data_IF_228951127944
#
_entry.id   IF_228951127944
#
_cell.length_a   1.000
_cell.length_b   1.000
_cell.length_c   1.000
_cell.angle_alpha   90.00
_cell.angle_beta   90.00
_cell.angle_gamma   90.00
#
_symmetry.space_group_name_H-M   'P 1'
#
loop_
_entity.id
_entity.type
_entity.pdbx_description
1 polymer ?
#
# COMPACT_ATOMS: atom_id res chain seq x y z
N UNK A 1 -19.17 -9.93 -1.54
CA UNK A 1 -17.38 -9.09 -0.60
C UNK A 1 -16.09 -9.91 -1.02
N UNK A 2 -15.55 -9.76 -2.11
CA UNK A 2 -14.54 -10.87 -2.19
C UNK A 2 -13.31 -9.96 -1.14
N UNK A 3 -12.81 -10.64 0.50
CA UNK A 3 -12.08 -9.99 0.57
C UNK A 3 -10.74 -10.40 0.33
N UNK A 4 -9.65 -9.62 -0.24
CA UNK A 4 -8.49 -9.69 -1.51
C UNK A 4 -7.41 -10.40 -0.08
N UNK A 5 -7.10 -11.45 -0.29
CA UNK A 5 -6.14 -11.80 0.65
C UNK A 5 -4.84 -11.49 0.09
N UNK A 6 -4.41 -10.34 0.77
CA UNK A 6 -3.09 -9.82 0.19
C UNK A 6 -1.96 -10.04 1.53
N UNK A 7 -0.40 -10.51 1.37
CA UNK A 7 -0.10 -10.74 1.91
C UNK A 7 0.48 -9.47 2.47
N UNK A 8 1.02 -8.28 2.43
CA UNK A 8 1.29 -6.83 2.41
C UNK A 8 0.19 -6.36 2.07
N UNK A 9 -0.62 -5.27 2.89
CA UNK A 9 -1.15 -4.00 2.34
C UNK A 9 -0.29 -2.74 2.60
N UNK A 10 0.42 -1.72 1.53
CA UNK A 10 0.70 -0.76 1.25
C UNK A 10 0.52 -0.36 1.13
N UNK A 11 -0.04 1.16 2.06
CA UNK A 11 -1.18 2.52 1.80
C UNK A 11 -0.34 3.71 1.68
N UNK A 12 -0.95 4.09 0.93
CA UNK A 12 -0.55 5.76 -0.01
C UNK A 12 -1.79 6.65 1.13
N UNK A 13 -1.08 7.27 2.57
CA UNK A 13 -2.30 7.96 3.44
C UNK A 13 -2.05 8.94 3.34
N UNK A 14 -2.29 9.85 1.66
CA UNK A 14 -2.42 11.35 1.88
C UNK A 14 -3.83 11.77 2.43
N UNK A 15 -5.10 11.44 1.78
CA UNK A 15 -6.54 11.58 2.25
C UNK A 15 -7.37 11.75 3.24
N UNK A 16 -6.40 10.29 4.20
CA UNK A 16 -7.01 9.65 5.27
C UNK A 16 -7.89 8.99 5.04
N UNK A 17 -8.75 8.96 3.91
CA UNK A 17 -9.78 7.86 3.84
C UNK A 17 -9.86 6.01 4.27
N UNK A 18 -8.82 6.07 2.70
CA UNK A 18 -8.25 4.67 2.99
C UNK A 18 -7.60 4.06 4.14
N UNK A 19 -7.01 5.05 4.84
CA UNK A 19 -6.34 4.73 5.75
C UNK A 19 -6.99 4.73 7.10
N UNK A 20 -8.13 5.43 7.33
CA UNK A 20 -9.26 5.31 8.26
C UNK A 20 -9.95 3.95 8.26
N UNK A 21 -10.51 3.79 7.10
CA UNK A 21 -10.79 2.63 6.74
C UNK A 21 -10.18 1.00 7.04
N UNK A 22 -9.11 1.47 6.73
CA UNK A 22 -7.87 0.24 7.34
C UNK A 22 -7.55 0.43 8.71
N UNK A 23 -7.65 1.04 9.36
CA UNK A 23 -7.38 1.03 10.42
C UNK A 23 -8.39 0.69 11.59
N UNK A 24 -10.11 0.89 11.12
CA UNK A 24 -11.40 0.45 11.24
C UNK A 24 -11.59 -0.57 11.04
N UNK A 25 -10.90 -1.26 9.97
CA UNK A 25 -10.82 -2.62 9.55
C UNK A 25 -10.28 -3.66 10.74
N UNK A 26 -8.67 -2.83 10.80
CA UNK A 26 -7.80 -3.93 11.44
C UNK A 26 -8.60 -3.76 13.03
N UNK A 27 -9.16 -2.78 13.60
CA UNK A 27 -9.24 -2.73 14.86
C UNK A 27 -8.88 -1.76 15.72
N UNK A 28 -9.50 -2.12 17.10
CA UNK A 28 -8.93 -0.51 17.65
C UNK A 28 -7.73 -0.31 18.20
N UNK A 29 -7.29 -1.75 18.72
CA UNK A 29 -5.92 -1.57 19.10
C UNK A 29 -4.59 -1.14 18.05
N UNK A 30 -5.01 -1.50 17.02
CA UNK A 30 -3.95 -1.15 16.16
C UNK A 30 -4.13 0.39 15.67
N UNK A 31 -5.63 0.58 15.61
CA UNK A 31 -6.05 2.32 15.60
C UNK A 31 -5.00 3.21 16.67
N UNK A 32 -4.93 2.78 17.74
CA UNK A 32 -4.02 3.21 18.77
C UNK A 32 -2.85 3.42 19.03
N UNK A 33 -1.95 1.79 18.28
CA UNK A 33 -0.67 1.75 18.23
C UNK A 33 -0.52 2.57 16.88
N UNK A 34 -1.14 2.63 15.57
CA UNK A 34 -0.95 3.69 14.66
C UNK A 34 -1.04 4.89 14.86
N UNK A 35 -1.85 5.85 15.96
CA UNK A 35 -1.83 6.91 16.19
C UNK A 35 -0.71 7.44 17.27
N UNK A 36 -0.22 6.32 18.19
CA UNK A 36 0.58 6.79 18.96
C UNK A 36 1.99 6.96 18.58
N UNK A 37 2.14 5.68 17.27
CA UNK A 37 3.46 5.89 16.36
C UNK A 37 3.42 6.74 15.73
N UNK A 38 2.70 7.34 15.00
CA UNK A 38 2.55 8.38 14.17
C UNK A 38 2.80 9.51 14.41
N UNK A 39 2.59 9.69 15.65
CA UNK A 39 2.93 11.02 16.60
C UNK A 39 4.73 10.97 16.67
N UNK A 40 5.30 11.95 15.73
CA UNK A 40 6.77 11.93 16.42
C UNK A 40 7.62 11.20 15.22
N UNK A 41 6.83 10.62 14.06
CA UNK A 41 8.10 9.83 13.18
C UNK A 41 8.60 11.40 11.96
N UNK A 42 9.79 10.72 12.59
CA UNK A 42 10.66 11.71 10.77
C UNK A 42 10.67 10.63 10.07
N UNK A 43 10.20 9.32 10.03
CA UNK A 43 10.31 8.78 9.07
C UNK A 43 9.21 8.35 8.04
N UNK A 44 9.27 7.98 6.23
CA UNK A 44 8.74 8.25 5.35
C UNK A 44 7.53 7.88 5.54
N UNK A 45 7.25 6.54 6.22
CA UNK A 45 6.43 5.27 6.52
C UNK A 45 6.61 4.68 7.77
N UNK A 46 5.20 4.02 8.21
CA UNK A 46 4.88 3.44 9.15
C UNK A 46 4.43 2.34 9.23
N UNK A 47 4.46 1.20 10.49
CA UNK A 47 4.38 -0.64 10.00
C UNK A 47 3.46 -0.86 11.15
N UNK A 48 2.52 -1.79 11.01
CA UNK A 48 1.71 -1.69 12.09
C UNK A 48 1.28 -3.07 11.70
N UNK A 49 1.21 -4.07 13.21
CA UNK A 49 0.34 -5.12 13.18
C UNK A 49 -0.39 -5.57 12.38
N UNK A 50 -1.11 -6.28 11.40
CA UNK A 50 -2.60 -6.63 10.96
C UNK A 50 -3.84 -6.66 11.25
N UNK A 51 -3.64 -6.57 13.06
CA UNK A 51 -5.07 -6.62 13.78
C UNK A 51 -6.01 -7.74 13.56
N UNK A 52 -7.23 -7.38 12.83
CA UNK A 52 -8.63 -7.77 12.43
C UNK A 52 -7.89 -8.17 10.67
N UNK A 53 -6.92 -7.70 10.00
CA UNK A 53 -6.94 -7.93 8.43
C UNK A 53 -6.38 -9.36 8.29
N UNK A 54 -6.77 -9.63 7.30
CA UNK A 54 -5.99 -10.95 6.44
C UNK A 54 -4.84 -11.01 5.88
N UNK A 55 -4.33 -9.78 6.39
CA UNK A 55 -2.81 -9.44 5.94
C UNK A 55 -1.89 -10.26 6.62
N UNK A 56 -0.58 -10.14 6.39
CA UNK A 56 0.65 -10.70 7.42
C UNK A 56 1.57 -8.97 7.87
N UNK A 57 1.59 -8.07 7.20
CA UNK A 57 1.60 -6.69 7.55
C UNK A 57 1.01 -5.61 6.70
N UNK A 58 0.87 -4.18 7.46
CA UNK A 58 0.53 -2.97 7.02
C UNK A 58 1.11 -1.96 7.29
N UNK A 59 1.31 -1.49 5.88
CA UNK A 59 2.31 -0.37 5.99
C UNK A 59 1.24 1.47 5.65
N UNK A 60 1.94 2.12 6.13
CA UNK A 60 1.18 3.28 6.15
C UNK A 60 2.64 4.53 5.29
N UNK A 61 2.19 5.31 4.16
CA UNK A 61 2.97 6.46 3.95
C UNK A 61 2.24 7.39 4.16
N UNK A 62 3.51 8.43 5.91
CA UNK A 62 2.98 9.04 6.66
C UNK A 62 3.65 10.32 6.85
N UNK A 63 4.52 10.71 5.46
CA UNK A 63 4.57 12.26 4.88
C UNK A 63 4.47 12.66 3.81
N UNK A 64 3.88 13.92 3.62
CA UNK A 64 3.39 14.67 2.37
C UNK A 64 4.91 15.27 1.98
N UNK A 65 4.54 15.38 0.63
CA UNK A 65 5.83 16.15 0.11
C UNK A 65 5.42 16.33 -1.39
N UNK A 66 5.18 18.02 -1.60
CA UNK A 66 5.71 18.55 -3.03
C UNK A 66 6.17 17.23 -3.64
N UNK A 67 6.69 16.30 -3.69
CA UNK A 67 7.98 14.97 -4.33
C UNK A 67 7.19 13.68 -5.08
N UNK A 68 5.26 13.96 -4.59
CA UNK A 68 5.00 12.82 -5.21
C UNK A 68 5.28 11.69 -6.01
N UNK A 69 6.26 12.24 -7.28
CA UNK A 69 6.45 10.70 -8.17
C UNK A 69 8.08 10.64 -7.43
N UNK A 70 8.98 11.16 -6.75
CA UNK A 70 10.14 10.29 -6.10
C UNK A 70 9.52 9.44 -5.47
N UNK A 71 8.72 9.88 -4.21
CA UNK A 71 7.97 9.06 -3.47
C UNK A 71 7.00 7.47 -4.08
N UNK A 72 6.62 7.91 -4.91
CA UNK A 72 6.00 6.89 -5.06
C UNK A 72 7.17 5.79 -5.90
N UNK A 73 8.22 5.91 -6.95
CA UNK A 73 8.89 5.17 -7.19
C UNK A 73 9.34 4.43 -6.04
N UNK A 74 9.88 4.85 -4.95
CA UNK A 74 10.49 4.15 -3.89
C UNK A 74 9.61 3.32 -3.21
N UNK A 75 8.07 4.24 -2.82
CA UNK A 75 7.48 3.10 -2.10
C UNK A 75 6.60 1.96 -2.87
N UNK A 76 6.51 1.83 -4.14
CA UNK A 76 6.14 1.00 -5.28
C UNK A 76 7.88 -0.10 -5.12
N UNK A 77 9.18 -0.11 -5.39
CA UNK A 77 10.29 -0.62 -5.81
C UNK A 77 10.67 -1.46 -4.15
N UNK A 78 10.43 -0.73 -3.46
CA UNK A 78 10.92 -0.70 -1.72
C UNK A 78 10.06 -2.15 -1.11
N UNK A 79 8.60 -1.74 -1.59
CA UNK A 79 7.75 -3.16 -0.93
C UNK A 79 7.50 -3.79 -1.42
N UNK A 80 7.41 -4.33 -3.21
CA UNK A 80 8.27 -5.10 -4.21
C UNK A 80 9.25 -5.92 -3.83
N UNK A 81 10.90 -5.39 -3.46
CA UNK A 81 11.57 -5.81 -3.42
C UNK A 81 11.24 -6.23 -1.92
N UNK A 82 10.69 -6.17 -0.81
CA UNK A 82 10.44 -6.41 0.76
C UNK A 82 9.70 -7.77 0.44
N UNK A 83 8.73 -7.73 -0.71
CA UNK A 83 8.04 -8.30 -1.11
C UNK A 83 8.43 -9.87 -1.40
N UNK A 84 9.64 -9.91 -2.14
CA UNK A 84 10.63 -10.78 -2.41
C UNK A 84 11.35 -11.15 -1.95
N UNK A 85 11.98 -10.77 -1.12
CA UNK A 85 13.36 -10.84 -0.45
C UNK A 85 12.73 -11.61 1.00
N UNK A 86 11.37 -11.53 1.25
CA UNK A 86 10.32 -12.16 2.83
C UNK A 86 9.86 -13.28 1.83
N UNK A 87 9.40 -14.10 0.44
CA UNK A 87 8.83 -14.84 0.45
C UNK A 87 7.34 -14.76 0.45
N UNK A 88 7.30 -13.30 0.39
CA UNK A 88 5.51 -13.17 0.26
C UNK A 88 4.51 -13.62 -1.08
N UNK A 89 4.02 -13.93 -1.20
CA UNK A 89 2.79 -14.03 -2.49
C UNK A 89 2.16 -13.13 -2.68
N UNK A 90 2.07 -12.01 -2.67
CA UNK A 90 1.10 -11.24 -2.61
C UNK A 90 1.09 -9.63 -2.48
N UNK A 91 1.07 -8.22 -2.74
CA UNK A 91 1.19 -7.36 -2.06
C UNK A 91 -0.43 -6.35 -2.79
N UNK A 92 -0.69 -6.06 -2.17
CA UNK A 92 -2.16 -5.26 -2.16
C UNK A 92 -1.48 -3.54 -1.72
N UNK A 93 -1.49 -2.65 -3.03
CA UNK A 93 -1.25 -1.38 -3.06
C UNK A 93 -2.43 -0.08 -2.61
N UNK A 94 -2.41 0.28 -2.17
CA UNK A 94 -3.91 1.37 -1.89
C UNK A 94 -3.62 2.70 -2.01
N UNK A 95 -4.18 3.30 -2.97
CA UNK A 95 -3.96 4.55 -3.55
C UNK A 95 -5.47 5.60 -3.83
N UNK A 96 -5.36 6.71 -3.36
CA UNK A 96 -6.15 7.39 -3.18
C UNK A 96 -6.24 8.60 -4.08
N UNK A 97 -5.28 8.91 -4.91
CA UNK A 97 -5.13 10.29 -5.90
C UNK A 97 -4.71 9.42 -6.96
N UNK A 98 -5.90 9.54 -8.12
CA UNK A 98 -6.12 8.80 -9.28
C UNK A 98 -4.81 9.15 -10.19
N UNK A 99 -4.38 10.11 -10.46
CA UNK A 99 -3.02 10.58 -10.78
C UNK A 99 -1.72 9.32 -10.56
N UNK A 100 -1.84 9.05 -9.28
CA UNK A 100 -0.70 7.96 -9.17
C UNK A 100 -0.87 6.34 -10.04
N UNK A 101 -2.01 6.51 -9.98
CA UNK A 101 -2.23 4.93 -10.62
C UNK A 101 -1.85 4.39 -11.95
N UNK A 102 -1.66 5.12 -12.55
CA UNK A 102 -1.10 4.41 -13.80
C UNK A 102 0.10 4.58 -13.51
N UNK A 103 1.61 5.56 -13.15
CA UNK A 103 2.82 5.61 -12.45
C UNK A 103 3.29 4.30 -12.12
N UNK A 104 1.94 4.13 -10.65
CA UNK A 104 2.64 2.62 -9.46
C UNK A 104 2.01 0.86 -10.54
N UNK A 105 1.66 1.33 -11.33
CA UNK A 105 0.86 -0.41 -12.35
C UNK A 105 2.22 -0.06 -13.48
N UNK A 106 2.64 1.16 -13.61
CA UNK A 106 3.54 0.99 -15.00
C UNK A 106 5.23 0.33 -13.93
N UNK A 107 5.73 0.57 -12.71
CA UNK A 107 6.49 0.56 -11.56
C UNK A 107 6.58 -0.57 -11.39
N UNK A 108 5.08 -1.04 -10.96
CA UNK A 108 4.96 -2.45 -10.41
C UNK A 108 5.34 -3.69 -11.79
N UNK A 109 4.66 -3.60 -12.92
CA UNK A 109 4.51 -4.25 -13.99
C UNK A 109 6.48 -4.34 -14.51
N UNK A 110 6.87 -3.61 -14.29
CA UNK A 110 8.39 -3.32 -14.82
C UNK A 110 9.20 -4.38 -13.56
N UNK A 111 8.81 -3.86 -12.26
CA UNK A 111 9.24 -5.00 -11.16
C UNK A 111 9.17 -6.07 -11.19
N UNK A 112 7.78 -6.57 -11.73
CA UNK A 112 7.06 -7.88 -12.13
C UNK A 112 7.80 -8.45 -12.71
N UNK A 113 8.47 -7.80 -13.78
CA UNK A 113 9.28 -8.28 -15.39
C UNK A 113 10.76 -8.74 -15.06
N UNK A 114 11.06 -7.81 -13.88
CA UNK A 114 12.50 -8.12 -13.34
C UNK A 114 13.17 -9.27 -12.37
N UNK A 115 12.25 -9.72 -11.99
CA UNK A 115 11.72 -10.87 -10.74
C UNK A 115 11.58 -11.95 -11.44
N UNK A 116 11.97 -12.95 -10.91
CA UNK A 116 11.95 -14.31 -11.76
C UNK A 116 10.76 -15.22 -10.88
N UNK A 117 10.43 -15.00 -9.56
CA UNK A 117 9.73 -15.39 -8.75
C UNK A 117 8.13 -15.12 -9.08
N UNK A 118 7.03 -15.56 -8.88
CA UNK A 118 5.71 -14.92 -9.05
C UNK A 118 5.46 -14.45 -7.92
N UNK A 119 4.85 -12.83 -7.61
CA UNK A 119 3.82 -12.06 -7.07
C UNK A 119 2.83 -11.76 -7.97
N UNK A 120 1.82 -11.54 -6.50
CA UNK A 120 0.62 -11.07 -7.47
C UNK A 120 0.52 -9.58 -6.33
N UNK A 121 0.18 -8.66 -8.01
CA UNK A 121 -0.13 -7.01 -7.12
C UNK A 121 -1.43 -7.36 -7.49
N UNK A 122 -1.93 -6.32 -6.21
CA UNK A 122 -2.94 -5.83 -6.29
C UNK A 122 -3.08 -4.77 -6.28
N UNK A 123 -4.17 -3.90 -6.73
CA UNK A 123 -4.55 -1.89 -6.67
C UNK A 123 -5.79 -1.81 -5.69
N UNK A 124 -5.83 -1.11 -4.29
CA UNK A 124 -7.27 -1.08 -4.34
C UNK A 124 -7.22 0.15 -4.19
N UNK A 125 -8.50 0.25 -5.16
CA UNK A 125 -8.70 1.34 -5.90
C UNK A 125 -10.51 1.57 -5.25
N UNK A 126 -10.74 3.24 -5.46
CA UNK A 126 -11.67 3.48 -5.46
C UNK A 126 -12.99 2.54 -6.38
N UNK A 127 -14.21 2.90 -6.25
CA UNK A 127 -15.17 2.80 -7.53
C UNK A 127 -15.17 3.63 -8.76
N UNK A 128 -14.70 4.90 -8.07
CA UNK A 128 -14.68 6.38 -9.22
C UNK A 128 -13.32 5.84 -10.03
N UNK A 129 -12.77 5.16 -9.45
CA UNK A 129 -11.46 5.34 -10.26
C UNK A 129 -10.94 3.88 -10.99
N UNK A 130 -11.93 3.02 -10.81
CA UNK A 130 -12.14 1.53 -11.84
C UNK A 130 -11.96 1.71 -13.32
N UNK A 131 -12.59 2.93 -13.81
CA UNK A 131 -12.58 3.11 -15.27
C UNK A 131 -11.00 3.05 -15.47
N UNK A 132 -10.01 4.15 -14.94
CA UNK A 132 -8.59 4.39 -15.12
C UNK A 132 -7.99 2.90 -15.08
N UNK A 133 -8.16 1.99 -14.49
CA UNK A 133 -7.69 0.15 -13.98
C UNK A 133 -8.01 -0.18 -15.27
N UNK A 134 -9.33 -0.50 -15.62
CA UNK A 134 -9.76 -1.11 -16.76
C UNK A 134 -9.15 -0.75 -17.95
N UNK A 135 -8.70 0.35 -18.59
CA UNK A 135 -7.57 0.66 -19.17
C UNK A 135 -6.36 0.38 -19.36
N UNK A 136 -5.63 -0.46 -18.39
CA UNK A 136 -4.14 -1.14 -18.42
C UNK A 136 -4.41 -2.56 -18.46
#
# INVERSE_FOLDING_TARGET
MATTKADIMAICSESGKLRNFVLTAAGTDICEEYHRESTGVQRPWLETAPGLLKCQKVVYYTKGVDELNFLLTIFVKMWMTCAYENNYQSIAFGIENPAFVSPMIALAKQSLESHRKPLSVLFIISERDRPVYDAF
#
